data_IF_322555736750
#
_entry.id   IF_322555736750
#
_cell.length_a   1.000
_cell.length_b   1.000
_cell.length_c   1.000
_cell.angle_alpha   90.00
_cell.angle_beta   90.00
_cell.angle_gamma   90.00
#
_symmetry.space_group_name_H-M   'P 1'
#
loop_
_entity.id
_entity.type
_entity.pdbx_description
1 polymer ?
#
# COMPACT_ATOMS: atom_id res chain seq x y z
N UNK A 1 -7.70 -2.98 -18.39
CA UNK A 1 -6.33 -2.70 -18.85
C UNK A 1 -5.86 -2.11 -17.62
N UNK A 2 -4.87 -2.89 -16.92
CA UNK A 2 -3.69 -2.85 -15.52
C UNK A 2 -2.92 -1.95 -16.02
N UNK A 3 -2.74 -0.65 -15.28
CA UNK A 3 -1.55 0.56 -15.74
C UNK A 3 -0.92 0.51 -14.82
N UNK A 4 0.38 -0.04 -15.26
CA UNK A 4 1.70 -0.43 -14.34
C UNK A 4 2.00 0.88 -14.04
N UNK A 5 2.97 1.02 -13.14
CA UNK A 5 3.32 2.81 -12.27
C UNK A 5 4.22 2.39 -12.54
N UNK A 6 5.11 1.60 -12.53
CA UNK A 6 6.48 1.15 -12.30
C UNK A 6 6.99 0.15 -12.47
N UNK A 7 8.24 -0.02 -13.26
CA UNK A 7 8.82 -1.44 -13.62
C UNK A 7 10.00 -1.28 -13.12
N UNK A 8 10.35 -2.24 -12.26
CA UNK A 8 12.26 -2.24 -11.65
C UNK A 8 12.59 -3.63 -11.52
N UNK A 9 13.59 -3.84 -12.49
CA UNK A 9 13.79 -5.46 -13.18
C UNK A 9 12.50 -6.32 -13.23
N UNK A 10 12.05 -7.26 -12.61
CA UNK A 10 10.80 -8.00 -12.42
C UNK A 10 9.83 -7.60 -11.72
N UNK A 11 10.37 -6.55 -11.02
CA UNK A 11 9.25 -6.13 -10.07
C UNK A 11 8.25 -4.76 -10.81
N UNK A 12 7.04 -5.39 -10.55
CA UNK A 12 5.97 -4.06 -10.84
C UNK A 12 4.89 -3.35 -9.92
N UNK A 13 5.15 -2.24 -9.81
CA UNK A 13 4.14 -1.45 -9.24
C UNK A 13 3.41 -1.39 -10.47
N UNK A 14 2.04 -1.19 -9.28
CA UNK A 14 0.36 -1.16 -9.86
C UNK A 14 -0.34 -0.61 -9.08
N UNK A 15 -1.50 -0.21 -8.99
CA UNK A 15 -2.87 -0.05 -8.32
C UNK A 15 -2.91 -1.55 -7.79
N UNK A 16 -3.43 -1.36 -6.87
CA UNK A 16 -4.35 -2.65 -6.19
C UNK A 16 -5.37 -2.72 -7.00
N UNK A 17 -5.68 -4.16 -6.74
CA UNK A 17 -7.58 -4.62 -7.47
C UNK A 17 -7.91 -5.52 -6.15
N UNK A 18 -9.37 -5.40 -6.40
CA UNK A 18 -10.14 -6.53 -5.19
C UNK A 18 -9.46 -7.78 -5.26
N UNK A 19 -9.07 -8.34 -6.01
CA UNK A 19 -8.51 -9.91 -6.26
C UNK A 19 -7.05 -9.48 -5.82
N UNK A 20 -6.65 -8.51 -5.16
CA UNK A 20 -5.17 -8.89 -4.13
C UNK A 20 -5.48 -8.70 -3.13
N UNK A 21 -6.81 -8.08 -2.74
CA UNK A 21 -7.02 -7.92 -1.02
C UNK A 21 -6.64 -9.16 -0.21
N UNK A 22 -6.96 -10.16 -0.63
CA UNK A 22 -6.19 -11.49 0.06
C UNK A 22 -4.95 -11.68 0.18
N UNK A 23 -4.07 -11.88 -1.00
CA UNK A 23 -2.71 -11.67 -1.02
C UNK A 23 -2.09 -10.86 -0.09
N UNK A 24 -2.69 -9.50 0.26
CA UNK A 24 -2.88 -8.65 0.65
C UNK A 24 -2.32 -8.78 2.13
N UNK A 25 -3.70 -9.34 2.54
CA UNK A 25 -4.22 -9.49 3.88
C UNK A 25 -2.97 -11.29 4.54
N UNK A 26 -2.91 -11.55 3.51
CA UNK A 26 -2.02 -12.55 3.82
C UNK A 26 0.10 -12.41 4.51
N UNK A 27 0.35 -10.99 3.57
CA UNK A 27 1.73 -10.44 3.65
C UNK A 27 1.05 -9.80 5.11
N UNK A 28 0.32 -8.86 5.43
CA UNK A 28 0.19 -8.33 6.44
C UNK A 28 0.38 -9.10 7.89
N UNK A 29 -0.37 -10.03 7.87
CA UNK A 29 -0.54 -11.12 8.93
C UNK A 29 0.38 -11.82 9.11
N UNK A 30 1.44 -11.84 8.12
CA UNK A 30 2.91 -12.66 8.25
C UNK A 30 3.55 -11.27 8.64
N UNK A 31 3.70 -10.50 8.35
CA UNK A 31 4.61 -9.51 8.68
C UNK A 31 4.56 -8.22 9.96
N UNK A 32 3.22 -8.04 10.14
CA UNK A 32 2.57 -7.00 10.84
C UNK A 32 2.01 -7.39 12.20
N UNK A 33 2.05 -7.21 13.53
CA UNK A 33 0.74 -6.95 14.52
C UNK A 33 -0.12 -6.54 14.28
N UNK A 34 -0.66 -5.28 13.67
CA UNK A 34 -1.86 -4.62 13.01
C UNK A 34 -2.66 -5.42 11.97
N UNK A 35 -3.48 -6.11 12.54
CA UNK A 35 -4.38 -7.23 11.32
C UNK A 35 -5.65 -6.03 11.39
N UNK A 36 -6.42 -6.05 10.27
CA UNK A 36 -7.99 -5.59 10.10
C UNK A 36 -8.74 -6.39 9.26
N UNK A 37 -9.82 -6.24 9.76
CA UNK A 37 -10.58 -7.16 8.69
C UNK A 37 -11.04 -6.98 6.81
N UNK A 38 -11.16 -7.44 6.46
CA UNK A 38 -11.21 -7.44 4.95
C UNK A 38 -12.23 -5.97 4.29
N UNK A 39 -13.36 -5.87 5.23
CA UNK A 39 -14.28 -4.78 4.78
C UNK A 39 -12.68 -3.63 5.35
N UNK A 40 -11.89 -3.37 6.01
CA UNK A 40 -11.23 -2.26 5.92
C UNK A 40 -10.51 -2.16 5.16
N UNK A 41 -10.02 -3.35 4.16
CA UNK A 41 -9.16 -3.11 3.03
C UNK A 41 -10.04 -2.45 1.92
N UNK A 42 -11.24 -3.45 1.94
CA UNK A 42 -11.91 -2.67 0.74
C UNK A 42 -12.38 -1.24 0.84
N UNK A 43 -13.16 -1.16 1.55
CA UNK A 43 -13.44 0.74 2.03
C UNK A 43 -12.19 1.64 1.97
N UNK A 44 -11.06 0.99 2.13
CA UNK A 44 -9.53 1.90 1.61
C UNK A 44 -9.35 2.10 0.41
N UNK A 45 -9.65 0.48 -0.51
CA UNK A 45 -9.93 0.59 -2.08
C UNK A 45 -10.76 1.00 -2.87
N UNK A 46 -11.90 1.62 -2.13
CA UNK A 46 -13.07 2.35 -2.70
C UNK A 46 -12.53 3.55 -2.75
N UNK A 47 -12.05 4.07 -1.32
CA UNK A 47 -11.84 5.60 -1.30
C UNK A 47 -11.02 6.41 -1.87
N UNK A 48 -9.92 5.58 -2.15
CA UNK A 48 -8.66 6.10 -2.67
C UNK A 48 -7.78 5.10 -3.58
N UNK A 49 -8.52 4.26 -4.93
CA UNK A 49 -7.69 3.33 -5.18
C UNK A 49 -6.58 3.86 -5.34
N UNK A 50 -5.89 4.96 -6.05
CA UNK A 50 -4.76 5.82 -6.65
C UNK A 50 -3.51 5.74 -5.30
N UNK A 51 -3.83 5.52 -4.40
CA UNK A 51 -2.87 5.50 -3.17
C UNK A 51 -2.53 4.06 -2.63
N UNK A 52 -3.88 3.24 -3.07
CA UNK A 52 -3.57 1.94 -2.53
C UNK A 52 -2.92 1.10 -3.79
N UNK A 53 -1.25 0.92 -3.39
CA UNK A 53 -0.16 0.11 -4.29
C UNK A 53 0.11 -1.14 -3.80
N UNK A 54 0.30 -1.61 -5.24
CA UNK A 54 1.25 -3.22 -4.44
C UNK A 54 2.21 -3.32 -5.57
N UNK A 55 3.30 -3.88 -5.16
CA UNK A 55 4.62 -4.83 -5.84
C UNK A 55 4.07 -5.77 -6.59
N UNK A 56 4.40 -6.56 -7.39
CA UNK A 56 4.08 -7.75 -7.60
C UNK A 56 5.62 -8.69 -8.69
N UNK A 57 5.66 -9.88 -8.41
CA UNK A 57 6.74 -10.38 -9.09
C UNK A 57 5.87 -11.60 -9.64
N UNK A 58 6.46 -11.50 -10.99
CA UNK A 58 5.77 -12.74 -11.79
C UNK A 58 4.64 -13.18 -11.44
N UNK A 59 3.40 -12.52 -11.16
CA UNK A 59 2.05 -12.50 -10.88
C UNK A 59 1.67 -12.95 -9.13
N UNK A 60 2.64 -12.55 -8.48
CA UNK A 60 2.67 -12.99 -7.10
C UNK A 60 3.14 -11.80 -6.41
N UNK A 61 1.94 -11.34 -5.16
CA UNK A 61 2.25 -9.91 -4.57
C UNK A 61 3.53 -10.16 -3.85
N UNK A 62 4.35 -9.51 -3.56
CA UNK A 62 5.51 -9.18 -2.86
C UNK A 62 5.22 -8.05 -1.80
N UNK A 63 4.27 -7.07 -1.84
CA UNK A 63 4.23 -6.50 -0.90
C UNK A 63 3.08 -5.11 -1.28
N UNK A 64 2.75 -4.77 -0.47
CA UNK A 64 1.74 -3.12 -0.52
C UNK A 64 2.27 -2.07 0.35
N UNK A 65 1.70 -0.58 0.12
CA UNK A 65 1.54 0.28 0.65
C UNK A 65 -0.14 0.93 0.39
N UNK A 66 -0.91 1.03 1.93
CA UNK A 66 -2.43 1.28 2.32
C UNK A 66 -2.10 2.96 2.34
N UNK A 67 -2.74 3.56 1.85
CA UNK A 67 -2.73 4.93 2.24
C UNK A 67 -4.37 5.26 2.31
N UNK A 68 -4.48 6.56 3.28
CA UNK A 68 -6.18 7.18 3.58
C UNK A 68 -5.76 8.60 3.48
N UNK A 69 -6.77 9.50 3.09
CA UNK A 69 -6.71 10.91 3.57
C UNK A 69 -7.40 11.21 4.59
N UNK A 70 -6.60 11.91 5.21
CA UNK A 70 -7.28 12.64 6.50
C UNK A 70 -7.68 14.13 6.63
N UNK A 71 -8.35 14.24 6.96
CA UNK A 71 -8.65 16.18 6.95
C UNK A 71 -7.73 16.33 8.67
N UNK A 72 -7.49 17.19 8.60
CA UNK A 72 -7.26 17.72 10.09
C UNK A 72 -6.35 18.87 9.97
N UNK A 73 -5.49 19.13 11.73
CA UNK A 73 -4.56 20.08 11.94
C UNK A 73 -3.43 19.31 11.50
N UNK A 74 -3.11 20.54 11.01
CA UNK A 74 -1.65 20.23 10.29
C UNK A 74 -0.36 20.03 11.32
N UNK A 75 0.01 18.83 11.49
CA UNK A 75 1.52 18.35 12.22
C UNK A 75 2.48 19.16 11.98
N UNK A 76 2.82 19.51 10.78
CA UNK A 76 4.13 20.62 10.59
C UNK A 76 4.12 22.06 10.71
N UNK A 77 2.46 22.88 11.04
CA UNK A 77 2.29 24.18 11.32
C UNK A 77 1.45 24.33 12.97
N UNK A 78 1.62 25.06 13.00
CA UNK A 78 0.64 25.25 14.54
C UNK A 78 -0.53 25.47 14.29
N UNK A 79 -1.20 26.22 12.94
CA UNK A 79 -2.36 26.35 12.83
C UNK A 79 -2.32 26.38 11.67
N UNK A 80 -4.08 25.62 11.31
CA UNK A 80 -4.88 25.40 9.72
C UNK A 80 -5.08 23.71 9.99
N UNK A 81 -6.20 23.71 8.95
CA UNK A 81 -6.73 22.40 8.69
C UNK A 81 -5.95 22.20 7.27
N UNK A 82 -5.60 21.21 6.89
CA UNK A 82 -5.12 20.67 5.78
C UNK A 82 -5.80 19.10 5.64
N UNK A 83 -5.28 18.80 4.50
CA UNK A 83 -5.54 17.53 3.92
C UNK A 83 -4.27 16.74 3.55
N UNK A 84 -4.64 15.64 4.61
CA UNK A 84 -3.16 14.65 4.87
C UNK A 84 -3.34 13.55 4.41
N UNK A 85 -1.98 12.79 3.65
CA UNK A 85 -1.78 11.34 3.59
C UNK A 85 -1.42 10.43 4.43
N UNK A 86 -2.31 9.30 4.84
CA UNK A 86 -1.64 8.90 6.23
C UNK A 86 -1.34 7.78 5.66
N UNK A 87 -0.18 6.91 5.77
CA UNK A 87 0.28 5.84 5.36
C UNK A 87 -0.14 4.83 6.66
N UNK A 88 -1.29 3.81 6.04
CA UNK A 88 -2.33 3.22 6.91
C UNK A 88 -1.50 1.83 7.95
N UNK A 89 -0.89 1.23 6.46
CA UNK A 89 0.02 -0.09 6.13
C UNK A 89 0.49 0.10 5.15
N UNK A 90 1.83 -0.67 5.61
CA UNK A 90 2.54 -0.76 4.38
C UNK A 90 3.60 -1.90 4.80
N UNK A 91 4.10 -2.94 4.19
CA UNK A 91 5.18 -4.53 4.22
C UNK A 91 4.86 -5.22 2.58
N UNK A 92 6.27 -5.48 2.93
CA UNK A 92 7.04 -6.21 2.15
C UNK A 92 7.51 -7.64 2.64
N UNK A 93 7.22 -8.80 1.77
CA UNK A 93 7.59 -10.22 2.72
C UNK A 93 9.20 -10.55 2.77
N UNK A 94 9.45 -11.44 3.64
CA UNK A 94 10.82 -10.67 4.03
C UNK A 94 11.83 -11.33 3.02
N UNK A 95 11.64 -12.08 2.51
CA UNK A 95 12.59 -13.21 1.02
C UNK A 95 12.69 -11.88 0.67
N UNK A 96 11.91 -10.76 0.46
CA UNK A 96 12.25 -9.36 -0.83
C UNK A 96 12.62 -8.13 0.02
N UNK A 97 12.98 -8.07 1.61
CA UNK A 97 13.67 -7.13 2.09
C UNK A 97 14.69 -6.76 1.66
N UNK A 98 15.43 -5.69 1.76
CA UNK A 98 17.23 -5.37 1.22
C UNK A 98 17.11 -5.21 -0.08
N UNK A 99 16.28 -5.22 -0.66
CA UNK A 99 15.82 -5.61 -2.63
C UNK A 99 15.47 -4.42 -3.21
N UNK A 100 15.68 -3.19 -2.07
CA UNK A 100 15.11 -1.83 -2.53
C UNK A 100 13.00 -1.87 -2.62
N UNK A 101 12.60 -2.92 -2.70
CA UNK A 101 11.70 -2.60 -3.08
C UNK A 101 10.08 -1.35 -2.56
N UNK A 102 10.70 -1.23 -0.97
CA UNK A 102 10.53 -0.26 -0.34
C UNK A 102 10.48 1.05 -0.86
N UNK A 103 11.90 1.46 -0.87
CA UNK A 103 12.08 2.73 -2.11
C UNK A 103 11.19 2.85 -2.68
N UNK A 104 10.75 1.93 -3.78
CA UNK A 104 9.73 2.04 -4.90
C UNK A 104 8.21 2.41 -4.29
N UNK A 105 7.71 1.97 -3.54
CA UNK A 105 6.60 1.45 -3.27
C UNK A 105 6.39 2.70 -2.77
N UNK A 106 7.71 3.84 -1.76
CA UNK A 106 6.83 5.01 -0.95
C UNK A 106 7.62 5.90 -1.97
N UNK A 107 7.99 5.85 -3.00
CA UNK A 107 8.34 7.07 -3.41
C UNK A 107 7.37 7.31 -5.05
#
# INVERSE_FOLDING_TARGET
>A
MQVILRQLGKCILRRCKFSDIIPVMEINLRTLPEHYSDYFYESLLEELPEAFIVAEISGKIIGYIMCKTEYGFSNFKKLGFVKKGHVVSVSVVEEYRGKGVWKCISR
#
